data_IF_284098284950
#
_entry.id   IF_284098284950
#
_cell.length_a   1.000
_cell.length_b   1.000
_cell.length_c   1.000
_cell.angle_alpha   90.00
_cell.angle_beta   90.00
_cell.angle_gamma   90.00
#
_symmetry.space_group_name_H-M   'P 1'
#
loop_
_entity.id
_entity.type
_entity.pdbx_description
1 polymer ?
#
# COMPACT_ATOMS: atom_id res chain seq x y z
N UNK A 1 18.09 0.99 -12.59
CA UNK A 1 17.79 2.57 -12.21
C UNK A 1 17.19 2.79 -10.80
N UNK A 2 17.98 3.27 -10.01
CA UNK A 2 17.48 3.75 -8.62
C UNK A 2 16.29 4.85 -9.05
N UNK A 3 14.69 4.55 -8.53
CA UNK A 3 13.82 5.52 -8.64
C UNK A 3 14.16 6.92 -7.85
N UNK A 4 14.11 7.75 -8.34
CA UNK A 4 14.15 9.03 -7.53
C UNK A 4 12.86 9.18 -6.56
N UNK A 5 13.56 9.57 -5.46
CA UNK A 5 12.50 9.53 -4.09
C UNK A 5 11.77 10.41 -4.27
N UNK A 6 10.13 9.74 -3.98
CA UNK A 6 8.83 10.13 -3.67
C UNK A 6 7.86 9.98 -3.00
N UNK A 7 7.26 10.99 -2.46
CA UNK A 7 6.25 10.46 -1.29
C UNK A 7 5.29 9.39 -2.26
N UNK A 8 4.62 8.44 -0.57
CA UNK A 8 3.34 7.70 -1.51
C UNK A 8 2.32 7.62 -0.50
N UNK A 9 0.89 7.75 -0.40
CA UNK A 9 -0.06 7.61 0.67
C UNK A 9 0.98 6.85 1.87
N UNK A 10 1.08 5.72 1.95
CA UNK A 10 2.14 4.81 2.77
C UNK A 10 2.74 5.78 3.85
N UNK A 11 3.70 6.42 2.95
CA UNK A 11 4.47 6.88 3.75
C UNK A 11 4.15 8.89 4.48
N UNK A 12 3.28 8.85 3.75
CA UNK A 12 2.52 10.19 4.57
C UNK A 12 1.57 9.56 5.59
N UNK A 13 1.20 8.29 5.52
CA UNK A 13 0.32 7.61 6.76
C UNK A 13 1.40 7.31 7.78
N UNK A 14 2.26 7.20 7.42
CA UNK A 14 3.49 6.42 8.46
C UNK A 14 3.83 8.30 9.60
N UNK A 15 4.05 9.39 8.45
CA UNK A 15 4.55 9.86 9.31
C UNK A 15 2.84 11.04 10.42
N UNK A 16 2.08 11.07 9.24
CA UNK A 16 1.02 11.13 10.08
C UNK A 16 0.69 10.09 11.33
N UNK A 17 0.82 8.85 11.63
CA UNK A 17 0.71 7.89 12.36
C UNK A 17 1.99 8.35 13.51
N UNK A 18 2.98 8.50 13.51
CA UNK A 18 3.93 8.64 14.27
C UNK A 18 5.40 9.21 13.34
N UNK A 19 5.61 10.73 13.28
CA UNK A 19 7.18 11.15 13.23
C UNK A 19 8.18 9.87 12.92
N UNK A 20 8.65 10.11 13.99
CA UNK A 20 9.23 8.57 14.59
C UNK A 20 9.52 7.56 14.28
N UNK A 21 8.34 6.77 13.52
CA UNK A 21 8.68 5.72 12.84
C UNK A 21 8.71 6.00 11.60
N UNK A 22 8.31 7.07 10.57
CA UNK A 22 8.50 7.45 9.75
C UNK A 22 9.87 7.82 9.59
N UNK A 23 10.40 8.38 10.33
CA UNK A 23 12.19 8.54 10.06
C UNK A 23 12.89 7.16 10.34
N UNK A 24 12.83 6.45 10.90
CA UNK A 24 13.14 5.07 11.14
C UNK A 24 13.18 4.12 10.04
N UNK A 25 11.87 4.17 9.06
CA UNK A 25 11.32 3.10 7.79
C UNK A 25 12.08 4.30 6.44
N UNK A 26 11.97 5.30 6.61
CA UNK A 26 12.02 6.58 5.54
C UNK A 26 13.58 6.56 5.13
N UNK A 27 13.75 7.22 5.93
CA UNK A 27 15.41 8.23 6.47
C UNK A 27 16.31 6.95 6.57
N UNK A 28 16.02 6.64 7.81
CA UNK A 28 16.98 5.22 8.77
C UNK A 28 17.29 4.21 7.73
N UNK A 29 16.13 4.30 7.62
CA UNK A 29 16.37 2.83 6.64
C UNK A 29 16.58 1.58 7.39
N UNK A 30 16.41 1.58 9.24
CA UNK A 30 16.32 0.51 10.05
C UNK A 30 15.65 -0.68 9.75
N UNK A 31 16.11 -1.59 9.62
CA UNK A 31 15.80 -3.32 9.09
C UNK A 31 14.21 -3.46 9.84
N UNK A 32 13.08 -3.81 9.65
CA UNK A 32 12.16 -4.31 9.65
C UNK A 32 12.03 -5.61 9.86
N UNK A 33 12.00 -6.79 10.80
CA UNK A 33 11.64 -8.04 10.49
C UNK A 33 10.32 -8.23 9.72
N UNK A 34 10.29 -9.20 8.74
CA UNK A 34 8.93 -9.60 7.85
C UNK A 34 7.92 -9.74 9.32
N UNK A 35 6.68 -9.24 8.93
CA UNK A 35 5.20 -9.84 9.53
C UNK A 35 4.73 -10.45 8.65
N UNK A 36 4.18 -11.62 9.62
CA UNK A 36 3.10 -12.46 8.89
C UNK A 36 1.89 -11.58 8.26
N UNK A 37 1.51 -11.09 8.70
CA UNK A 37 0.45 -9.99 8.00
C UNK A 37 0.63 -9.15 6.68
N UNK A 38 1.88 -8.87 6.40
CA UNK A 38 2.00 -8.08 5.20
C UNK A 38 2.76 -9.20 4.63
N UNK A 39 3.24 -10.17 5.12
CA UNK A 39 4.03 -11.33 4.35
C UNK A 39 2.44 -12.30 3.44
N UNK A 40 1.38 -12.24 4.43
CA UNK A 40 0.18 -13.12 3.62
C UNK A 40 -0.30 -11.68 2.94
N UNK A 41 -0.40 -10.73 2.77
CA UNK A 41 -0.91 -9.36 1.93
C UNK A 41 -0.19 -9.67 0.69
N UNK A 42 1.07 -9.59 0.91
CA UNK A 42 1.91 -9.43 -0.56
C UNK A 42 1.52 -10.82 -1.01
N UNK A 43 1.36 -11.77 -0.51
CA UNK A 43 1.15 -13.26 -0.96
C UNK A 43 -0.12 -13.25 -1.78
N UNK A 44 -1.21 -12.96 -1.78
CA UNK A 44 -2.66 -12.40 -1.97
C UNK A 44 -2.55 -11.51 -3.11
N UNK A 45 -1.88 -10.57 -2.62
CA UNK A 45 -1.83 -9.68 -3.94
C UNK A 45 -0.79 -10.25 -5.26
N UNK A 46 -0.10 -11.04 -5.19
CA UNK A 46 0.86 -11.36 -5.79
C UNK A 46 0.21 -12.62 -6.95
N UNK A 47 -0.81 -13.08 -6.42
CA UNK A 47 -2.27 -14.30 -6.81
C UNK A 47 -3.43 -13.68 -7.51
N UNK A 48 -3.45 -12.67 -6.96
CA UNK A 48 -4.34 -12.10 -7.52
C UNK A 48 -4.70 -11.01 -8.85
N UNK A 49 -3.17 -10.59 -8.89
CA UNK A 49 -2.31 -10.23 -10.26
C UNK A 49 -2.41 -10.96 -11.47
N UNK A 50 -1.49 -12.53 -11.18
CA UNK A 50 -1.39 -13.36 -11.70
C UNK A 50 -2.35 -14.36 -11.64
N UNK A 51 -3.86 -14.20 -11.23
CA UNK A 51 -4.80 -14.68 -11.90
C UNK A 51 -5.23 -14.21 -13.13
N UNK A 52 -5.11 -12.97 -13.40
CA UNK A 52 -5.27 -12.15 -14.58
C UNK A 52 -4.44 -12.69 -15.93
N UNK A 53 -3.76 -13.49 -15.69
CA UNK A 53 -2.60 -13.72 -16.64
C UNK A 53 -3.71 -15.11 -17.35
N UNK A 54 -4.36 -15.98 -16.60
CA UNK A 54 -4.77 -16.52 -16.99
C UNK A 54 -5.47 -16.68 -17.85
N UNK A 55 -6.22 -17.48 -18.86
CA UNK A 55 -7.36 -17.58 -19.64
C UNK A 55 -8.55 -16.94 -18.75
N UNK A 56 -9.58 -16.14 -19.47
CA UNK A 56 -10.88 -15.79 -18.32
C UNK A 56 -11.61 -17.11 -17.95
N UNK A 57 -11.98 -18.16 -19.07
CA UNK A 57 -12.78 -18.90 -18.27
C UNK A 57 -11.96 -20.06 -17.42
N UNK A 58 -10.88 -19.98 -17.34
CA UNK A 58 -9.92 -20.73 -16.42
C UNK A 58 -9.76 -20.03 -15.11
N UNK A 59 -10.22 -18.79 -14.98
CA UNK A 59 -10.16 -17.87 -13.61
C UNK A 59 -11.52 -18.11 -12.14
N UNK A 60 -10.77 -19.50 -12.09
CA UNK A 60 -11.83 -20.46 -11.23
C UNK A 60 -11.33 -20.33 -9.48
N UNK A 61 -11.98 -20.42 -8.44
CA UNK A 61 -11.57 -20.48 -7.36
C UNK A 61 -10.29 -21.42 -7.24
N UNK A 62 -10.35 -22.62 -7.72
CA UNK A 62 -9.31 -23.45 -7.27
C UNK A 62 -8.04 -23.18 -8.52
N UNK A 63 -8.11 -22.78 -9.40
CA UNK A 63 -7.17 -22.29 -10.19
C UNK A 63 -6.12 -20.98 -9.03
N UNK A 64 -7.40 -20.17 -9.16
CA UNK A 64 -6.58 -18.69 -8.16
C UNK A 64 -6.01 -19.84 -6.63
N UNK A 65 -6.40 -20.67 -6.26
CA UNK A 65 -5.57 -21.10 -4.93
C UNK A 65 -4.63 -21.74 -5.44
N UNK A 66 -4.46 -22.43 -6.49
CA UNK A 66 -3.53 -23.29 -6.75
C UNK A 66 -1.96 -22.59 -7.43
N UNK A 67 -2.57 -21.28 -7.40
CA UNK A 67 -0.89 -20.06 -7.71
C UNK A 67 -0.61 -20.19 -5.80
N UNK A 68 -1.06 -20.39 -4.90
CA UNK A 68 -0.82 -19.50 -3.63
C UNK A 68 0.91 -20.33 -3.56
N UNK A 69 1.13 -21.78 -3.58
CA UNK A 69 2.19 -21.95 -3.61
C UNK A 69 3.29 -21.58 -4.28
N UNK A 70 3.00 -21.55 -5.77
CA UNK A 70 4.32 -20.85 -6.78
C UNK A 70 4.48 -19.55 -6.81
N UNK A 71 3.54 -18.85 -5.82
CA UNK A 71 3.71 -17.47 -5.63
C UNK A 71 4.73 -17.31 -4.07
N UNK A 72 3.94 -18.07 -3.64
CA UNK A 72 5.04 -18.29 -2.27
C UNK A 72 6.55 -18.66 -2.56
N UNK A 73 7.04 -19.73 -2.93
CA UNK A 73 7.92 -20.11 -3.40
C UNK A 73 8.66 -19.08 -4.34
N UNK A 74 8.30 -18.29 -5.11
CA UNK A 74 9.08 -16.93 -5.87
C UNK A 74 9.23 -15.93 -5.11
N UNK A 75 8.07 -15.91 -3.90
CA UNK A 75 8.67 -14.83 -2.52
C UNK A 75 10.01 -14.90 -1.83
N UNK A 76 9.66 -16.62 -1.39
CA UNK A 76 10.91 -16.77 -1.04
C UNK A 76 12.30 -16.88 -1.89
N UNK A 77 11.97 -16.80 -2.98
CA UNK A 77 13.42 -16.85 -3.61
C UNK A 77 14.15 -15.20 -3.93
N UNK A 78 12.88 -14.05 -3.76
CA UNK A 78 13.27 -12.92 -3.37
C UNK A 78 13.71 -12.67 -2.20
N UNK A 79 13.44 -12.87 -1.11
CA UNK A 79 13.44 -12.44 0.21
C UNK A 79 13.39 -13.84 1.09
N UNK A 80 14.93 -14.98 1.28
CA UNK A 80 14.17 -16.33 2.33
C UNK A 80 13.96 -15.29 3.56
N UNK A 81 14.33 -14.32 4.06
CA UNK A 81 14.03 -14.27 5.18
C UNK A 81 12.70 -14.52 5.91
N UNK A 82 11.61 -14.51 4.94
CA UNK A 82 10.23 -14.54 5.30
C UNK A 82 9.83 -16.26 5.83
N UNK A 83 10.92 -16.80 5.34
CA UNK A 83 10.70 -18.28 6.34
C UNK A 83 10.67 -18.37 7.15
N UNK A 84 11.21 -17.33 7.75
CA UNK A 84 11.86 -17.47 9.59
C UNK A 84 10.62 -17.05 10.24
N UNK A 85 9.33 -16.74 9.49
CA UNK A 85 8.35 -16.47 9.84
C UNK A 85 7.40 -17.73 10.82
N UNK A 86 7.55 -19.23 9.81
CA UNK A 86 7.29 -20.04 9.90
C UNK A 86 8.18 -21.02 11.18
N UNK A 87 9.16 -20.19 11.92
CA UNK A 87 9.83 -21.18 12.82
C UNK A 87 8.88 -21.20 14.01
N UNK A 88 8.29 -20.09 14.02
CA UNK A 88 7.29 -20.68 15.42
C UNK A 88 5.79 -20.51 15.06
N UNK A 89 5.23 -19.79 13.74
CA UNK A 89 4.09 -20.20 13.03
C UNK A 89 3.54 -21.57 12.12
N UNK A 90 2.41 -22.60 12.60
CA UNK A 90 2.41 -23.26 11.62
C UNK A 90 2.23 -22.56 9.67
N UNK A 91 2.96 -23.00 8.62
CA UNK A 91 3.33 -22.79 7.44
C UNK A 91 1.97 -22.78 6.68
N UNK A 92 1.48 -24.51 6.92
CA UNK A 92 0.19 -24.89 6.50
C UNK A 92 -0.92 -24.02 7.00
N UNK A 93 -1.45 -23.70 8.21
CA UNK A 93 -2.39 -23.26 8.96
C UNK A 93 -2.35 -21.27 8.13
N UNK A 94 -1.20 -21.03 8.15
CA UNK A 94 -0.62 -19.18 7.71
C UNK A 94 -1.72 -19.74 6.15
N UNK A 95 -0.56 -20.40 5.42
CA UNK A 95 -1.61 -20.81 3.56
C UNK A 95 -2.90 -21.11 3.52
N UNK A 96 -3.35 -21.20 4.57
CA UNK A 96 -4.82 -21.55 4.57
C UNK A 96 -5.60 -20.75 4.91
N UNK A 97 -4.84 -19.78 5.68
CA UNK A 97 -5.91 -18.42 5.95
C UNK A 97 -5.71 -17.52 4.66
N UNK A 98 -4.83 -17.63 3.76
CA UNK A 98 -4.51 -16.79 2.44
C UNK A 98 -5.74 -17.48 1.48
N UNK A 99 -5.88 -18.88 1.03
CA UNK A 99 -6.37 -19.67 0.19
C UNK A 99 -8.09 -19.14 0.83
N UNK A 100 -8.17 -18.66 2.14
CA UNK A 100 -9.28 -18.11 2.39
C UNK A 100 -9.87 -16.98 1.47
N UNK A 101 -9.09 -16.06 1.96
CA UNK A 101 -8.78 -14.39 1.68
C UNK A 101 -8.69 -14.56 -0.11
N UNK A 102 -8.06 -15.46 -0.59
CA UNK A 102 -8.69 -15.48 -2.43
C UNK A 102 -9.45 -16.42 -2.54
N UNK A 103 -10.46 -17.04 -1.77
CA UNK A 103 -11.55 -17.11 -1.63
C UNK A 103 -12.38 -16.50 -1.70
N UNK A 104 -12.32 -15.78 -0.84
CA UNK A 104 -13.50 -14.08 -0.61
C UNK A 104 -13.43 -13.26 -1.88
N UNK A 105 -12.47 -13.33 -2.51
CA UNK A 105 -12.42 -12.44 -3.66
C UNK A 105 -13.25 -12.62 -4.59
N UNK A 106 -13.90 -14.10 -4.76
CA UNK A 106 -14.77 -14.77 -5.68
C UNK A 106 -16.39 -14.12 -5.16
N UNK A 107 -16.36 -13.76 -3.78
CA UNK A 107 -17.50 -13.37 -3.46
C UNK A 107 -18.34 -12.29 -3.97
N UNK A 108 -16.71 -11.47 -4.29
CA UNK A 108 -16.91 -9.92 -4.67
C UNK A 108 -17.11 -9.57 -5.99
N UNK A 109 -16.15 -10.24 -6.91
CA UNK A 109 -15.97 -10.53 -8.13
C UNK A 109 -15.67 -11.31 -8.81
N UNK A 110 -16.11 -11.32 -10.01
CA UNK A 110 -16.58 -12.27 -10.95
C UNK A 110 -14.93 -12.11 -12.41
N UNK A 111 -14.33 -12.43 -11.87
CA UNK A 111 -12.79 -12.64 -12.74
C UNK A 111 -12.81 -12.76 -14.90
N UNK A 112 -13.74 -13.86 -14.54
CA UNK A 112 -14.34 -14.27 -15.94
C UNK A 112 -14.55 -12.98 -16.57
N UNK A 113 -15.64 -12.16 -16.21
CA UNK A 113 -15.98 -11.22 -16.95
C UNK A 113 -15.25 -9.45 -16.74
N UNK A 114 -14.30 -9.50 -16.17
CA UNK A 114 -12.87 -8.79 -16.35
C UNK A 114 -11.69 -8.73 -17.23
N UNK A 115 -11.36 -7.74 -17.95
CA UNK A 115 -10.12 -8.29 -18.46
C UNK A 115 -9.13 -7.31 -18.52
N UNK A 116 -8.53 -6.95 -17.21
CA UNK A 116 -7.36 -5.44 -17.27
C UNK A 116 -6.38 -6.02 -17.29
N UNK A 117 -5.74 -4.96 -18.76
CA UNK A 117 -4.88 -5.26 -19.47
C UNK A 117 -3.55 -5.15 -18.43
N UNK A 118 -2.14 -5.77 -18.56
CA UNK A 118 -0.97 -6.37 -17.90
C UNK A 118 -0.80 -5.16 -16.92
N UNK A 119 -0.45 -3.50 -18.61
CA UNK A 119 0.01 -2.89 -17.70
C UNK A 119 -1.18 -1.64 -16.31
N UNK A 120 -2.25 -2.96 -16.26
CA UNK A 120 -3.01 -1.91 -15.32
C UNK A 120 -3.33 -3.04 -13.94
N UNK A 121 -2.49 -3.68 -13.83
CA UNK A 121 -2.39 -4.58 -12.95
C UNK A 121 -1.27 -4.12 -11.93
N UNK A 122 -0.93 -3.96 -10.74
CA UNK A 122 0.33 -3.91 -9.64
C UNK A 122 0.80 -2.41 -10.75
N UNK A 123 0.00 -1.39 -11.41
CA UNK A 123 0.50 -0.33 -12.00
C UNK A 123 1.17 0.54 -10.95
N UNK A 124 2.51 0.54 -11.30
CA UNK A 124 3.05 1.48 -10.61
C UNK A 124 3.22 3.08 -11.58
N UNK A 125 2.87 4.09 -10.73
CA UNK A 125 2.77 5.62 -11.36
C UNK A 125 3.62 6.51 -10.21
N UNK A 126 4.45 7.04 -11.00
CA UNK A 126 5.16 8.35 -10.62
C UNK A 126 4.93 9.88 -11.02
N UNK A 127 4.52 10.68 -10.37
CA UNK A 127 3.83 11.45 -11.13
C UNK A 127 4.80 13.04 -10.60
N UNK A 128 4.79 14.23 -11.23
CA UNK A 128 5.56 15.72 -10.20
C UNK A 128 4.32 16.47 -10.44
N UNK A 129 3.82 16.65 -9.16
CA UNK A 129 2.50 17.83 -8.70
C UNK A 129 2.94 19.03 -9.08
N UNK A 130 1.70 20.03 -8.93
CA UNK A 130 1.65 21.12 -9.34
C UNK A 130 3.03 21.81 -8.26
N UNK A 131 3.26 21.79 -7.05
CA UNK A 131 3.97 21.90 -6.00
C UNK A 131 5.26 21.11 -6.50
N UNK A 132 6.08 20.86 -7.01
CA UNK A 132 6.81 20.14 -7.69
C UNK A 132 7.37 18.71 -6.41
N UNK A 133 6.54 18.32 -5.87
CA UNK A 133 6.71 16.89 -5.06
C UNK A 133 6.01 15.76 -5.76
N UNK A 134 7.37 15.25 -6.41
CA UNK A 134 7.34 13.43 -6.49
C UNK A 134 6.69 12.95 -5.59
N UNK A 135 5.35 12.52 -6.16
CA UNK A 135 4.47 11.60 -5.70
C UNK A 135 3.88 10.13 -6.88
N UNK A 136 4.22 9.21 -5.67
CA UNK A 136 4.13 7.82 -6.29
C UNK A 136 3.14 6.82 -5.49
N UNK A 137 2.49 6.21 -6.37
CA UNK A 137 1.41 5.08 -5.82
C UNK A 137 1.87 3.62 -6.81
N UNK A 138 1.42 2.72 -6.50
CA UNK A 138 0.96 1.28 -7.03
C UNK A 138 -0.36 0.92 -6.89
N UNK A 139 -1.14 1.12 -8.08
CA UNK A 139 -2.56 0.41 -8.19
C UNK A 139 -2.67 -0.76 -8.62
N UNK A 140 -3.24 -1.60 -7.52
CA UNK A 140 -3.49 -2.91 -7.60
C UNK A 140 -4.06 -3.77 -8.91
N UNK A 141 -5.28 -2.87 -9.49
CA UNK A 141 -6.12 -3.04 -10.42
C UNK A 141 -6.64 -2.11 -11.12
N UNK A 142 -7.25 -1.79 -12.30
CA UNK A 142 -7.50 -0.47 -13.05
C UNK A 142 -8.15 -1.49 -14.35
N UNK A 143 -9.83 -1.51 -13.66
CA UNK A 143 -10.45 -1.98 -15.08
C UNK A 143 -11.37 -0.64 -16.14
N UNK A 144 -11.15 -1.01 -17.08
CA UNK A 144 -11.67 -0.14 -18.29
C UNK A 144 -12.76 -0.52 -18.80
N UNK A 145 -14.15 0.32 -19.13
CA UNK A 145 -15.17 -0.06 -19.21
C UNK A 145 -15.60 0.45 -20.53
N UNK A 146 -16.16 -0.56 -21.35
CA UNK A 146 -16.50 -0.21 -22.80
C UNK A 146 -16.65 1.23 -23.33
N UNK A 147 -17.11 1.91 -22.03
CA UNK A 147 -17.60 3.43 -22.56
C UNK A 147 -15.96 4.30 -22.59
N UNK A 148 -15.09 3.92 -21.51
CA UNK A 148 -14.19 4.53 -21.52
C UNK A 148 -13.73 4.56 -20.23
N UNK A 149 -15.07 4.38 -19.27
CA UNK A 149 -14.52 4.33 -17.86
C UNK A 149 -13.96 3.91 -17.21
N UNK A 150 -13.02 4.35 -16.37
CA UNK A 150 -12.13 3.58 -15.05
C UNK A 150 -12.82 3.40 -13.67
N UNK A 151 -12.17 2.07 -13.80
CA UNK A 151 -12.74 1.60 -12.10
C UNK A 151 -11.02 1.15 -11.56
N UNK A 152 -11.16 1.84 -10.36
CA UNK A 152 -9.46 1.35 -9.73
C UNK A 152 -10.12 0.86 -8.53
N UNK A 153 -9.28 -0.45 -8.24
CA UNK A 153 -9.52 -1.80 -7.11
C UNK A 153 -8.26 -1.51 -6.56
N UNK A 154 -8.59 -1.51 -4.95
CA UNK A 154 -7.21 -1.76 -4.74
C UNK A 154 -7.59 -3.01 -3.51
N UNK A 155 -6.58 -4.29 -3.18
CA UNK A 155 -7.15 -4.91 -2.20
C UNK A 155 -6.73 -5.05 -0.88
N UNK A 156 -7.53 -5.21 0.49
CA UNK A 156 -7.01 -5.54 2.09
C UNK A 156 -7.24 -6.69 2.42
N UNK A 157 -6.18 -6.93 2.63
CA UNK A 157 -6.13 -8.37 3.29
C UNK A 157 -6.88 -8.86 5.04
N UNK A 158 -6.74 -7.58 5.02
CA UNK A 158 -7.71 -6.94 6.89
C UNK A 158 -8.92 -6.46 6.52
N UNK A 159 -9.89 -6.41 8.29
CA UNK A 159 -10.81 -6.23 7.87
C UNK A 159 -11.25 -4.45 7.54
N UNK A 160 -12.41 -4.18 6.84
CA UNK A 160 -12.90 -3.08 6.38
C UNK A 160 -12.87 -1.96 7.93
N UNK A 161 -12.46 -1.04 8.09
CA UNK A 161 -12.46 -0.24 9.55
C UNK A 161 -13.72 0.23 9.31
N UNK A 162 -14.31 0.47 10.68
CA UNK A 162 -15.29 1.60 11.09
C UNK A 162 -15.35 2.45 10.52
N UNK A 163 -16.72 3.39 9.79
CA UNK A 163 -16.99 4.36 9.37
C UNK A 163 -16.42 5.81 9.93
N UNK A 164 -16.28 5.47 10.97
CA UNK A 164 -15.89 6.65 11.67
C UNK A 164 -13.99 6.91 11.59
N UNK A 165 -13.85 5.87 10.98
CA UNK A 165 -12.26 5.82 10.50
C UNK A 165 -11.88 5.48 9.37
N UNK A 166 -12.75 6.08 8.15
CA UNK A 166 -12.68 5.40 6.76
C UNK A 166 -11.89 6.36 6.29
N UNK A 167 -11.52 7.68 7.08
CA UNK A 167 -11.02 8.92 6.02
C UNK A 167 -9.52 8.25 5.57
N UNK A 168 -8.75 7.65 5.94
CA UNK A 168 -7.45 7.00 5.61
C UNK A 168 -7.40 6.24 4.22
N UNK A 169 -8.65 5.22 4.41
CA UNK A 169 -9.11 4.47 3.61
C UNK A 169 -9.57 5.47 2.35
N UNK A 170 -10.22 6.11 2.26
CA UNK A 170 -11.05 7.31 1.03
C UNK A 170 -9.96 7.81 0.74
N UNK A 171 -8.81 8.89 1.42
CA UNK A 171 -7.63 9.32 1.06
C UNK A 171 -6.56 8.23 0.07
N UNK A 172 -6.44 7.07 0.79
CA UNK A 172 -5.84 5.88 -0.64
C UNK A 172 -6.30 6.47 -1.59
N UNK A 173 -7.34 6.09 -1.83
CA UNK A 173 -8.22 5.64 -3.08
C UNK A 173 -8.46 7.03 -4.24
N UNK A 174 -8.38 8.46 -4.00
CA UNK A 174 -8.50 9.45 -3.49
C UNK A 174 -7.34 9.76 -4.30
N UNK A 175 -6.31 9.13 -4.02
CA UNK A 175 -4.87 9.81 -4.37
C UNK A 175 -4.71 9.06 -5.31
N UNK A 176 -5.30 8.19 -5.70
CA UNK A 176 -4.82 6.89 -6.59
C UNK A 176 -5.70 7.36 -8.00
N UNK A 177 -6.80 8.37 -7.75
CA UNK A 177 -7.48 9.14 -8.94
C UNK A 177 -6.14 10.44 -9.21
N UNK A 178 -5.67 11.09 -8.29
CA UNK A 178 -5.04 12.00 -8.57
C UNK A 178 -4.07 11.96 -9.32
N UNK A 179 -3.41 10.37 -8.90
CA UNK A 179 -2.33 9.63 -10.22
C UNK A 179 -2.35 9.41 -11.32
N UNK A 180 -3.76 8.96 -11.30
CA UNK A 180 -4.24 8.96 -12.45
C UNK A 180 -4.49 10.07 -14.01
N UNK A 181 -5.26 11.14 -12.98
CA UNK A 181 -5.33 12.27 -13.77
C UNK A 181 -3.88 12.74 -13.95
N UNK A 182 -2.70 13.01 -13.30
CA UNK A 182 -1.30 13.69 -13.28
C UNK A 182 -0.75 12.63 -14.61
N UNK A 183 -0.77 11.28 -14.18
CA UNK A 183 -0.22 10.31 -15.11
C UNK A 183 -0.83 10.08 -16.94
N UNK A 184 -1.93 10.38 -16.39
CA UNK A 184 -2.90 9.65 -18.24
C UNK A 184 -4.07 11.09 -18.46
N UNK A 185 -4.27 12.09 -17.97
CA UNK A 185 -5.41 13.25 -18.33
C UNK A 185 -6.63 12.76 -17.67
N UNK A 186 -6.43 11.46 -16.73
CA UNK A 186 -7.93 10.79 -16.61
C UNK A 186 -8.30 10.49 -15.21
N UNK A 187 -9.50 10.59 -14.72
CA UNK A 187 -9.75 10.48 -13.60
C UNK A 187 -10.71 8.80 -13.41
N UNK A 188 -10.76 7.97 -12.53
CA UNK A 188 -11.69 7.13 -12.28
C UNK A 188 -12.94 7.50 -11.88
N UNK A 189 -14.00 6.82 -12.92
CA UNK A 189 -15.43 7.16 -12.41
C UNK A 189 -16.07 6.54 -10.90
N UNK A 190 -15.23 5.74 -10.59
CA UNK A 190 -15.54 4.93 -9.12
C UNK A 190 -13.78 4.47 -8.74
N UNK A 191 -13.83 4.14 -7.47
CA UNK A 191 -12.38 3.23 -6.69
C UNK A 191 -13.46 2.59 -5.51
N UNK A 192 -12.41 1.49 -5.69
CA UNK A 192 -13.00 0.40 -4.70
C UNK A 192 -11.81 0.02 -3.80
N UNK A 193 -12.11 -0.27 -2.83
CA UNK A 193 -11.05 -1.22 -1.64
C UNK A 193 -11.67 -2.17 -1.41
N UNK A 194 -11.58 -3.63 -1.92
CA UNK A 194 -12.03 -5.19 -1.24
C UNK A 194 -11.36 -5.59 -0.13
N UNK A 195 -11.60 -5.61 0.72
CA UNK A 195 -11.39 -5.77 1.95
C UNK A 195 -11.74 -7.57 2.19
N UNK A 196 -11.24 -8.09 1.72
CA UNK A 196 -11.28 -9.91 1.60
C UNK A 196 -11.21 -10.49 3.22
N UNK A 197 -10.81 -9.48 4.22
CA UNK A 197 -10.90 -10.17 5.33
C UNK A 197 -12.00 -10.37 6.27
N UNK A 198 -12.48 -9.21 5.65
CA UNK A 198 -14.09 -9.49 6.04
C UNK A 198 -15.26 -9.30 5.03
N UNK A 199 -15.20 -9.83 3.87
CA UNK A 199 -16.22 -9.66 2.83
C UNK A 199 -16.70 -8.62 2.78
N UNK A 200 -16.28 -7.22 2.30
CA UNK A 200 -16.67 -6.59 2.13
C UNK A 200 -15.89 -5.54 1.29
N UNK A 201 -16.73 -4.47 0.87
CA UNK A 201 -16.13 -3.34 -0.36
C UNK A 201 -16.47 -1.81 0.45
N UNK A 202 -15.46 -1.33 0.04
CA UNK A 202 -16.04 0.67 0.18
C UNK A 202 -15.71 0.73 -0.77
N UNK A 203 -16.73 1.66 -1.86
CA UNK A 203 -16.82 2.15 -2.63
C UNK A 203 -17.10 3.47 -2.72
N UNK A 204 -16.01 4.00 -3.75
CA UNK A 204 -15.97 5.72 -3.35
C UNK A 204 -16.57 6.00 -5.24
N UNK A 205 -17.01 7.06 -5.38
CA UNK A 205 -17.14 7.92 -6.66
C UNK A 205 -16.41 9.08 -6.38
N UNK A 206 -16.05 9.30 -7.97
CA UNK A 206 -15.13 10.30 -7.47
C UNK A 206 -15.72 11.81 -7.85
N UNK A 207 -15.43 12.80 -6.80
CA UNK A 207 -15.63 13.90 -6.72
C UNK A 207 -14.84 15.41 -7.60
N UNK A 208 -15.29 15.96 -8.45
CA UNK A 208 -14.79 17.36 -8.89
C UNK A 208 -13.44 17.68 -7.95
N UNK A 209 -14.00 17.96 -6.89
CA UNK A 209 -12.47 18.66 -6.05
C UNK A 209 -11.48 18.10 -5.37
N UNK A 210 -11.61 16.46 -5.45
CA UNK A 210 -10.57 15.73 -5.26
C UNK A 210 -9.47 15.92 -4.89
N UNK A 211 -8.99 16.03 -6.53
CA UNK A 211 -7.46 16.19 -6.82
C UNK A 211 -7.02 17.13 -6.01
N UNK A 212 -7.56 18.51 -5.99
CA UNK A 212 -7.13 19.62 -5.47
C UNK A 212 -6.80 19.20 -3.70
N UNK A 213 -7.91 18.85 -3.07
CA UNK A 213 -8.26 18.42 -1.90
C UNK A 213 -7.03 17.04 -1.50
N UNK A 214 -6.69 16.51 -2.07
CA UNK A 214 -5.56 15.46 -2.02
C UNK A 214 -4.15 15.90 -1.95
N UNK A 215 -4.17 16.79 -2.71
CA UNK A 215 -3.10 17.81 -2.98
C UNK A 215 -2.92 18.39 -2.56
N UNK A 216 -3.51 19.20 -1.43
CA UNK A 216 -3.58 20.06 -0.19
C UNK A 216 -2.92 19.58 0.65
N UNK A 217 -3.59 18.08 1.09
CA UNK A 217 -3.07 17.34 2.22
C UNK A 217 -1.54 16.77 1.57
N UNK A 218 -1.47 16.83 0.77
CA UNK A 218 0.21 16.10 0.44
C UNK A 218 0.85 17.24 0.90
N UNK A 219 0.92 18.15 0.28
CA UNK A 219 1.63 19.27 0.34
C UNK A 219 1.57 20.11 1.61
N UNK A 220 0.75 20.01 2.45
CA UNK A 220 0.53 20.66 3.96
C UNK A 220 1.06 19.27 5.04
N UNK A 221 1.08 17.70 4.54
CA UNK A 221 1.55 16.64 4.97
C UNK A 221 3.28 16.89 4.95
N UNK A 222 3.94 17.27 3.23
CA UNK A 222 5.06 17.53 3.27
C UNK A 222 5.76 18.65 4.15
N UNK A 223 5.19 19.70 4.03
CA UNK A 223 6.04 21.21 4.68
C UNK A 223 5.67 20.77 6.01
N UNK A 224 5.04 19.87 7.27
CA UNK A 224 5.56 19.59 8.25
C UNK A 224 6.92 17.99 8.66
N UNK A 225 6.69 17.60 7.38
CA UNK A 225 8.15 16.28 7.10
C UNK A 225 9.10 17.66 6.78
N UNK A 226 9.08 18.84 6.17
CA UNK A 226 10.69 19.66 5.66
C UNK A 226 10.48 20.12 7.21
N UNK A 227 9.99 20.92 8.48
CA UNK A 227 9.89 21.18 9.06
C UNK A 227 10.50 20.38 10.28
N UNK A 228 10.40 18.86 10.20
CA UNK A 228 10.97 17.80 11.10
C UNK A 228 12.42 17.87 10.38
N UNK A 229 13.02 17.49 9.07
CA UNK A 229 13.74 17.57 8.72
C UNK A 229 15.31 19.10 8.97
N UNK A 230 14.63 19.98 9.12
CA UNK A 230 15.03 21.29 9.08
C UNK A 230 15.57 20.92 10.94
N UNK A 231 14.87 20.79 11.73
CA UNK A 231 14.84 20.56 13.42
C UNK A 231 15.75 19.32 13.50
N UNK A 232 15.51 18.35 12.66
CA UNK A 232 16.06 17.15 13.21
C UNK A 232 15.29 16.58 13.84
N UNK A 233 14.09 17.19 14.41
CA UNK A 233 13.37 16.77 15.37
C UNK A 233 11.91 15.73 14.84
N UNK A 234 12.18 14.70 15.30
CA UNK A 234 10.85 13.69 15.34
C UNK A 234 10.14 13.40 15.96
N UNK A 235 9.52 13.71 16.30
CA UNK A 235 8.59 13.55 17.97
C UNK A 235 8.11 12.05 17.80
N UNK A 236 7.94 11.13 18.77
CA UNK A 236 7.51 10.25 18.65
C UNK A 236 5.56 10.14 19.08
N UNK A 237 4.74 9.40 18.52
CA UNK A 237 3.34 9.39 18.91
C UNK A 237 2.94 8.21 19.58
N UNK A 238 2.54 8.04 20.91
CA UNK A 238 2.13 7.17 21.36
C UNK A 238 0.64 7.03 21.26
N UNK A 239 0.18 5.64 20.77
CA UNK A 239 -0.76 5.12 20.41
C UNK A 239 -1.11 3.57 20.73
N UNK A 240 -2.29 3.14 20.46
CA UNK A 240 -2.67 1.55 20.90
C UNK A 240 -1.97 0.91 19.64
N UNK A 241 -1.50 1.39 18.28
CA UNK A 241 -0.80 1.42 17.15
C UNK A 241 0.86 0.95 17.17
N UNK A 242 1.33 1.26 18.48
CA UNK A 242 2.49 1.07 19.33
C UNK A 242 2.88 -0.40 19.44
N UNK A 243 1.97 -1.36 19.21
CA UNK A 243 1.63 -2.75 20.12
C UNK A 243 2.26 -3.60 18.78
N UNK A 244 2.26 -2.79 17.38
CA UNK A 244 2.59 -3.21 16.00
C UNK A 244 3.67 -2.48 15.46
N UNK A 245 4.61 -2.05 16.43
CA UNK A 245 5.21 -0.96 15.95
C UNK A 245 6.83 -1.36 15.79
N UNK A 246 7.27 -2.07 14.93
CA UNK A 246 8.66 -2.91 15.08
C UNK A 246 9.87 -2.29 15.28
N UNK A 247 9.73 -0.76 15.80
CA UNK A 247 10.85 -0.02 16.32
C UNK A 247 10.14 0.29 17.72
N UNK A 248 9.37 -0.41 18.32
CA UNK A 248 9.14 -0.19 19.68
C UNK A 248 10.30 -0.39 20.97
N UNK A 249 11.24 -1.14 20.82
CA UNK A 249 12.32 -2.08 21.53
C UNK A 249 13.62 -0.59 21.39
N UNK A 250 13.52 0.52 20.53
CA UNK A 250 14.25 1.26 20.34
C UNK A 250 13.66 2.44 20.68
N UNK A 251 12.39 2.62 21.13
CA UNK A 251 11.22 3.90 21.23
C UNK A 251 11.55 4.40 22.24
N UNK A 252 11.59 6.25 22.59
CA UNK A 252 11.76 6.60 23.81
C UNK A 252 10.41 6.69 24.44
N UNK A 253 9.28 6.24 23.95
CA UNK A 253 8.02 6.22 24.64
C UNK A 253 7.76 4.84 25.71
N UNK A 254 9.09 3.81 25.06
CA UNK A 254 9.01 2.83 25.86
C UNK A 254 10.71 2.35 26.38
N UNK A 255 11.24 3.48 26.90
CA UNK A 255 12.56 3.70 27.23
C UNK A 255 13.76 3.39 26.40
N UNK A 256 13.39 3.16 25.17
CA UNK A 256 14.59 3.10 24.02
C UNK A 256 15.65 4.29 23.88
N UNK A 257 16.67 3.82 23.40
CA UNK A 257 17.30 5.62 23.06
C UNK A 257 17.22 5.79 21.81
N UNK A 258 17.00 7.32 21.10
CA UNK A 258 16.90 7.37 19.77
C UNK A 258 17.96 7.02 19.18
N UNK A 259 18.17 6.92 17.79
CA UNK A 259 19.11 6.27 17.20
C UNK A 259 19.57 7.67 16.64
N UNK A 260 21.13 7.89 16.12
CA UNK A 260 21.68 8.97 14.93
C UNK A 260 20.57 9.35 13.67
N UNK A 261 20.76 10.23 13.51
CA UNK A 261 20.19 10.41 11.94
C UNK A 261 20.73 10.16 11.00
N UNK A 262 20.32 9.49 9.85
CA UNK A 262 21.04 9.04 8.31
C UNK A 262 20.87 10.48 7.56
N UNK A 263 22.05 11.48 7.81
CA UNK A 263 21.84 12.11 6.91
C UNK A 263 21.90 12.00 5.48
N UNK A 264 22.32 11.07 4.71
CA UNK A 264 21.94 10.85 3.38
C UNK A 264 20.97 10.11 2.90
N UNK A 265 19.74 10.15 4.31
CA UNK A 265 18.51 9.58 3.68
C UNK A 265 18.06 11.31 3.96
N UNK A 266 18.09 11.89 5.05
CA UNK A 266 17.75 13.38 5.06
C UNK A 266 18.13 14.20 3.57
N UNK A 267 19.68 14.13 3.28
CA UNK A 267 19.68 14.48 1.72
C UNK A 267 18.65 14.09 0.85
N UNK A 268 18.56 12.79 0.98
CA UNK A 268 18.11 12.11 -0.25
C UNK A 268 16.61 12.14 -0.36
N UNK A 269 16.19 12.45 0.71
CA UNK A 269 14.36 12.69 0.89
C UNK A 269 14.21 14.15 0.42
N UNK A 270 14.78 14.92 1.03
CA UNK A 270 14.98 16.29 0.21
C UNK A 270 14.79 16.58 -0.75
N UNK A 271 15.33 15.54 -1.90
CA UNK A 271 14.78 15.62 -3.41
C UNK A 271 13.85 15.16 -3.93
N UNK A 272 12.70 15.19 -2.76
CA UNK A 272 11.59 14.49 -3.38
C UNK A 272 10.81 15.92 -4.25
N UNK A 273 11.01 17.04 -3.86
CA UNK A 273 10.35 18.26 -4.07
C UNK A 273 11.29 18.69 -4.99
N UNK A 274 10.94 19.03 -5.99
CA UNK A 274 11.91 19.59 -7.11
C UNK A 274 11.80 21.55 -7.37
#
# INVERSE_FOLDING_TARGET
MRYLPALSVSRLNDFKQCPLKFRYRVIDRVPEPPSSAATKGTLVHSVLEHLYDLPAQERTIGRATDLLEPRWAAMVERDPEVQKLFEEESFDTWLDSARSLVRTYFNRENPVMLSPARSNRERMLTVELSSGIRFRGVIDRIDVAPSGDLRVVDYKTGKMPNPNYQSEALFQIRAYGLLLKEADGKEPLQSQIIYLGSDSTLTYWTDDKDNALVEDTIVSVWNQILDCLDTGVFPPRKSKLCNWCSFQSICPEFGGEVLPINEAGVEKLRKVQV
#
